data_IF_588356827828
#
_entry.id   IF_588356827828
#
_cell.length_a   1.000
_cell.length_b   1.000
_cell.length_c   1.000
_cell.angle_alpha   90.00
_cell.angle_beta   90.00
_cell.angle_gamma   90.00
#
_symmetry.space_group_name_H-M   'P 1'
#
loop_
_entity.id
_entity.type
_entity.pdbx_description
1 polymer ?
#
# COMPACT_ATOMS: atom_id res chain seq x y z
N UNK A 1 34.93 -71.70 3.78
CA UNK A 1 34.93 -70.32 4.82
C UNK A 1 33.54 -69.77 4.20
N UNK A 2 32.64 -69.11 5.02
CA UNK A 2 31.29 -68.61 4.32
C UNK A 2 31.65 -67.47 5.28
N UNK A 3 31.43 -66.43 4.38
CA UNK A 3 31.92 -64.83 4.98
C UNK A 3 30.79 -64.09 5.74
N UNK A 4 30.56 -63.92 6.65
CA UNK A 4 29.27 -63.36 7.28
C UNK A 4 29.50 -61.55 6.94
N UNK A 5 28.27 -61.14 6.09
CA UNK A 5 28.16 -59.59 6.00
C UNK A 5 27.58 -59.17 6.92
N UNK A 6 28.60 -58.30 7.38
CA UNK A 6 27.86 -57.76 8.45
C UNK A 6 27.03 -56.58 8.50
N UNK A 7 25.34 -56.09 8.84
CA UNK A 7 24.23 -54.96 8.80
C UNK A 7 24.79 -53.80 9.29
N UNK A 8 25.65 -53.37 9.51
CA UNK A 8 26.48 -52.23 9.98
C UNK A 8 26.80 -50.69 9.25
N UNK A 9 26.54 -51.15 7.71
CA UNK A 9 26.56 -50.08 7.26
C UNK A 9 25.35 -49.02 7.14
N UNK A 10 24.06 -49.50 7.25
CA UNK A 10 22.80 -48.77 6.82
C UNK A 10 22.61 -48.04 8.40
N UNK A 11 22.74 -47.94 9.44
CA UNK A 11 22.46 -47.53 10.34
C UNK A 11 23.02 -46.19 10.19
N UNK A 12 24.12 -45.57 9.76
CA UNK A 12 25.13 -44.21 10.16
C UNK A 12 24.56 -43.49 8.62
N UNK A 13 23.99 -43.48 7.98
CA UNK A 13 23.68 -42.61 6.72
C UNK A 13 22.13 -42.14 7.04
N UNK A 14 21.23 -43.30 7.62
CA UNK A 14 20.09 -42.54 8.69
C UNK A 14 20.30 -41.09 9.84
N UNK A 15 21.10 -41.55 10.17
CA UNK A 15 21.13 -41.08 11.36
C UNK A 15 21.81 -39.20 11.15
N UNK A 16 22.82 -39.83 9.79
CA UNK A 16 23.04 -38.20 9.19
C UNK A 16 22.36 -37.35 8.41
N UNK A 17 21.23 -37.97 7.57
CA UNK A 17 19.85 -37.50 7.29
C UNK A 17 19.03 -36.80 8.15
N UNK A 18 19.15 -37.10 9.63
CA UNK A 18 18.21 -36.84 10.60
C UNK A 18 18.37 -35.49 11.41
N UNK A 19 19.72 -35.35 11.46
CA UNK A 19 20.52 -34.31 12.12
C UNK A 19 20.61 -33.21 10.96
N UNK A 20 20.69 -33.00 9.61
CA UNK A 20 20.53 -32.17 8.89
C UNK A 20 19.16 -31.06 8.95
N UNK A 21 18.53 -32.03 9.59
CA UNK A 21 16.94 -31.29 9.66
C UNK A 21 16.90 -30.41 10.76
N UNK A 22 17.72 -30.17 11.75
CA UNK A 22 17.31 -29.42 12.77
C UNK A 22 17.69 -28.17 12.54
N UNK A 23 18.19 -27.29 11.61
CA UNK A 23 18.63 -26.09 11.10
C UNK A 23 18.20 -25.08 10.54
N UNK A 24 17.04 -25.50 10.24
CA UNK A 24 15.97 -24.36 9.63
C UNK A 24 15.14 -23.53 11.00
N UNK A 25 16.28 -22.52 11.34
CA UNK A 25 15.72 -21.40 12.20
C UNK A 25 14.82 -20.83 11.32
N UNK A 26 13.37 -21.11 11.74
CA UNK A 26 12.30 -19.68 10.94
C UNK A 26 12.71 -19.08 11.76
N UNK A 27 13.55 -17.63 10.51
CA UNK A 27 13.60 -16.70 10.73
C UNK A 27 12.17 -16.03 11.45
N UNK A 28 12.09 -15.00 12.33
CA UNK A 28 10.98 -14.22 13.13
C UNK A 28 11.10 -13.15 11.82
N UNK A 29 9.55 -12.96 11.68
CA UNK A 29 9.44 -11.87 11.15
C UNK A 29 10.08 -10.52 11.40
N UNK A 30 10.57 -9.85 10.78
CA UNK A 30 10.76 -8.30 11.16
C UNK A 30 9.76 -7.69 11.62
N UNK A 31 9.62 -6.32 12.48
CA UNK A 31 8.84 -5.44 12.68
C UNK A 31 7.92 -4.70 10.92
N UNK A 32 8.84 -4.60 10.30
CA UNK A 32 8.23 -4.42 8.76
C UNK A 32 7.50 -5.29 7.70
N UNK A 33 8.12 -6.41 8.10
CA UNK A 33 7.90 -7.90 7.38
C UNK A 33 6.08 -8.13 7.92
N UNK A 34 6.02 -8.07 9.32
CA UNK A 34 4.73 -7.80 9.98
C UNK A 34 3.69 -7.28 9.79
N UNK A 35 4.05 -5.62 9.26
CA UNK A 35 3.35 -4.55 9.46
C UNK A 35 3.07 -4.74 7.62
N UNK A 36 3.53 -4.91 6.40
CA UNK A 36 3.16 -5.53 5.94
C UNK A 36 2.57 -6.41 5.72
N UNK A 37 2.95 -7.17 6.21
CA UNK A 37 1.65 -8.77 6.33
C UNK A 37 0.28 -7.79 6.94
N UNK A 38 -0.40 -7.39 8.29
CA UNK A 38 -1.10 -6.51 8.21
C UNK A 38 -1.76 -5.51 7.36
N UNK A 39 -0.69 -5.06 7.08
CA UNK A 39 -1.43 -4.23 5.58
C UNK A 39 -2.21 -4.76 4.20
N UNK A 40 -1.66 -5.96 4.17
CA UNK A 40 -2.05 -6.41 3.28
C UNK A 40 -3.68 -7.44 3.26
N UNK A 41 -2.97 -8.20 4.53
CA UNK A 41 -4.50 -8.91 5.25
C UNK A 41 -5.48 -8.20 5.47
N UNK A 42 -5.64 -6.87 5.97
CA UNK A 42 -7.00 -5.47 6.00
C UNK A 42 -6.89 -5.25 4.36
N UNK A 43 -6.44 -5.34 3.71
CA UNK A 43 -6.82 -4.71 2.35
C UNK A 43 -7.52 -5.86 1.56
N UNK A 44 -6.51 -7.12 1.76
CA UNK A 44 -7.64 -8.37 1.07
C UNK A 44 -8.82 -8.47 2.04
N UNK A 45 -9.04 -8.31 3.00
CA UNK A 45 -10.22 -8.58 3.71
C UNK A 45 -11.37 -7.12 3.62
N UNK A 46 -11.16 -5.99 3.49
CA UNK A 46 -12.02 -4.99 3.35
C UNK A 46 -11.59 -4.18 1.94
N UNK A 47 -11.14 -4.12 0.78
CA UNK A 47 -10.91 -3.74 -0.70
C UNK A 47 -11.77 -3.95 -1.18
N UNK A 48 -13.02 -3.00 -1.82
CA UNK A 48 -13.67 -3.01 -3.12
C UNK A 48 -13.09 -3.56 -4.02
N UNK A 49 -12.04 -3.61 -4.41
CA UNK A 49 -11.60 -3.74 -5.68
C UNK A 49 -10.66 -5.70 -5.13
N UNK A 50 -11.09 -6.13 -4.25
CA UNK A 50 -9.78 -7.24 -3.53
C UNK A 50 -9.98 -8.67 -4.62
N UNK A 51 -11.16 -8.65 -5.63
CA UNK A 51 -10.77 -9.87 -6.75
C UNK A 51 -10.50 -9.92 -7.73
N UNK A 52 -10.18 -7.71 -7.64
CA UNK A 52 -9.40 -7.94 -9.02
C UNK A 52 -7.47 -8.31 -9.08
N UNK A 53 -7.32 -9.39 -8.64
CA UNK A 53 -5.60 -9.77 -7.84
C UNK A 53 -5.45 -11.03 -7.23
N UNK A 54 -4.73 -11.39 -7.54
CA UNK A 54 -4.17 -13.21 -7.04
C UNK A 54 -3.28 -12.79 -5.54
N UNK A 55 -4.07 -12.64 -5.08
CA UNK A 55 -3.17 -11.94 -3.51
C UNK A 55 -2.16 -12.79 -3.14
N UNK A 56 -1.96 -14.01 -3.44
CA UNK A 56 -0.56 -14.88 -3.33
C UNK A 56 0.73 -14.39 -4.12
N UNK A 57 0.35 -14.02 -5.52
CA UNK A 57 1.07 -13.66 -5.96
C UNK A 57 1.27 -12.17 -5.71
N UNK A 58 0.74 -11.14 -5.51
CA UNK A 58 1.03 -9.92 -5.14
C UNK A 58 1.58 -9.83 -3.54
N UNK A 59 1.22 -10.50 -3.00
CA UNK A 59 1.88 -11.07 -1.44
C UNK A 59 3.27 -10.94 -1.83
N UNK A 60 4.15 -11.85 -2.74
CA UNK A 60 5.10 -12.46 -2.76
C UNK A 60 5.89 -10.88 -3.39
N UNK A 61 5.34 -10.43 -4.27
CA UNK A 61 5.50 -9.58 -5.07
C UNK A 61 6.21 -8.11 -4.17
N UNK A 62 5.21 -8.06 -3.30
CA UNK A 62 5.33 -6.95 -2.12
C UNK A 62 6.41 -7.43 -1.09
N UNK A 63 6.46 -8.42 -1.02
CA UNK A 63 7.17 -8.68 0.16
C UNK A 63 9.02 -8.87 -0.77
N UNK A 64 9.17 -8.69 -1.81
CA UNK A 64 10.31 -8.88 -2.64
C UNK A 64 11.05 -7.32 -2.76
N UNK A 65 9.88 -6.16 -3.02
CA UNK A 65 10.27 -5.15 -3.16
C UNK A 65 10.59 -4.25 -1.16
N UNK A 66 10.40 -5.18 -0.58
CA UNK A 66 10.08 -4.56 1.01
C UNK A 66 12.13 -4.49 0.99
N UNK A 67 12.61 -3.03 1.37
CA UNK A 67 13.97 -2.86 1.56
C UNK A 67 14.39 -3.44 2.86
N UNK A 68 15.93 -4.11 3.10
CA UNK A 68 16.39 -4.26 3.96
C UNK A 68 16.38 -3.09 5.43
N UNK A 69 15.69 -2.22 5.11
CA UNK A 69 16.10 -1.49 6.09
C UNK A 69 14.81 -1.33 7.24
N UNK A 70 15.14 -1.40 8.36
CA UNK A 70 14.66 -1.45 9.76
C UNK A 70 13.51 -0.12 9.65
N UNK A 71 14.02 1.01 8.79
CA UNK A 71 12.99 2.42 8.97
C UNK A 71 11.26 2.05 8.17
N UNK A 72 10.26 2.44 8.94
CA UNK A 72 8.90 2.57 8.46
C UNK A 72 8.68 2.49 7.21
N UNK A 73 9.44 3.84 6.50
CA UNK A 73 9.64 3.87 5.28
C UNK A 73 9.69 2.73 4.26
N UNK A 74 10.36 2.61 4.43
CA UNK A 74 10.69 0.31 3.90
C UNK A 74 9.52 0.07 3.46
N UNK A 75 8.07 0.28 3.59
CA UNK A 75 6.52 -0.45 3.44
C UNK A 75 6.23 0.56 2.61
N UNK A 76 6.72 1.81 2.05
CA UNK A 76 6.29 2.80 1.54
C UNK A 76 5.99 1.92 0.08
N UNK A 77 6.98 1.69 -0.80
CA UNK A 77 7.29 1.35 -2.11
C UNK A 77 6.61 -0.53 -2.53
N UNK A 78 6.14 -1.52 -1.38
CA UNK A 78 5.34 -2.24 -1.44
C UNK A 78 3.93 -1.65 -1.61
N UNK A 79 3.91 -1.09 -0.64
CA UNK A 79 2.15 -0.47 -0.39
C UNK A 79 1.63 0.32 -1.60
N UNK A 80 2.26 1.14 -1.87
CA UNK A 80 1.98 1.83 -3.71
C UNK A 80 1.98 1.47 -4.75
N UNK A 81 2.87 -0.03 -4.36
CA UNK A 81 2.32 -1.24 -5.47
C UNK A 81 1.20 -1.85 -5.39
N UNK A 82 0.66 -2.68 -4.26
CA UNK A 82 -0.60 -2.89 -3.93
C UNK A 82 -1.80 -2.04 -4.36
N UNK A 83 -1.80 -0.63 -4.68
CA UNK A 83 -2.70 0.35 -5.32
C UNK A 83 -2.26 0.35 -6.46
N UNK A 84 -1.64 0.42 -6.91
CA UNK A 84 -1.47 0.38 -8.31
C UNK A 84 -2.27 -1.42 -8.89
N UNK A 85 -1.64 -2.37 -8.62
CA UNK A 85 -2.15 -3.85 -8.75
C UNK A 85 -3.51 -3.55 -8.73
N UNK A 86 -4.38 -3.26 -7.73
CA UNK A 86 -5.65 -2.76 -7.35
C UNK A 86 -6.56 -2.29 -8.24
N UNK A 87 -5.59 -1.29 -9.25
CA UNK A 87 -6.34 -0.39 -9.54
C UNK A 87 -6.66 0.83 -9.10
N UNK A 88 -6.43 1.23 -7.76
CA UNK A 88 -7.10 1.64 -6.51
C UNK A 88 -6.40 2.99 -6.30
N UNK A 89 -7.11 4.24 -6.90
CA UNK A 89 -6.41 5.21 -6.91
C UNK A 89 -7.47 6.14 -5.88
N UNK A 90 -7.67 5.84 -4.67
CA UNK A 90 -8.49 6.64 -4.20
C UNK A 90 -7.73 5.51 -3.04
N UNK A 91 -7.18 4.47 -2.71
CA UNK A 91 -6.19 4.27 -1.46
C UNK A 91 -5.31 4.60 -1.19
N UNK A 92 -4.46 5.25 -0.21
CA UNK A 92 -3.37 5.70 0.21
C UNK A 92 -3.02 5.20 1.37
N UNK A 93 -1.63 5.04 2.18
CA UNK A 93 -0.79 5.12 3.00
C UNK A 93 -0.67 6.42 3.74
N UNK A 94 -0.92 7.00 4.65
CA UNK A 94 -0.54 7.61 5.68
C UNK A 94 0.34 7.50 6.48
N UNK A 95 1.64 8.16 5.87
CA UNK A 95 3.20 8.10 7.04
C UNK A 95 3.73 9.21 7.47
N UNK A 96 3.39 9.34 8.30
CA UNK A 96 4.20 11.00 9.01
C UNK A 96 3.76 11.92 8.42
N UNK A 97 2.78 12.00 7.96
CA UNK A 97 1.51 13.11 7.64
C UNK A 97 2.06 13.29 6.20
N UNK A 98 2.34 12.66 5.22
CA UNK A 98 2.45 12.30 3.98
C UNK A 98 1.94 10.95 3.87
N UNK A 99 0.86 11.65 2.42
CA UNK A 99 0.12 10.28 1.55
C UNK A 99 1.08 9.74 0.43
N UNK A 100 1.06 8.17 0.58
CA UNK A 100 1.35 7.40 -0.60
C UNK A 100 0.59 6.78 -1.39
N UNK A 101 0.73 7.07 -2.55
CA UNK A 101 -0.77 6.19 -3.11
C UNK A 101 -0.30 5.45 -4.09
N UNK A 102 -1.24 5.14 -5.45
CA UNK A 102 -0.96 4.20 -6.43
C UNK A 102 -0.01 5.42 -7.47
N UNK A 103 1.34 4.58 -7.94
CA UNK A 103 2.01 5.19 -8.69
C UNK A 103 1.39 5.11 -10.42
N UNK A 104 0.24 5.80 -10.41
CA UNK A 104 -0.04 5.98 -11.45
C UNK A 104 -0.35 7.41 -12.02
N UNK A 105 0.34 7.47 -13.39
CA UNK A 105 0.39 8.52 -14.37
C UNK A 105 -0.81 8.92 -15.18
N UNK A 106 -1.87 9.62 -14.15
CA UNK A 106 -3.33 10.31 -14.97
C UNK A 106 -2.60 11.10 -16.27
N UNK A 107 -2.52 10.68 -17.17
CA UNK A 107 -2.69 11.47 -18.43
C UNK A 107 -3.95 12.44 -17.91
N UNK A 108 -4.56 13.23 -17.43
CA UNK A 108 -5.60 13.66 -18.14
C UNK A 108 -5.65 14.39 -18.93
N UNK A 109 -6.61 13.94 -19.81
CA UNK A 109 -6.94 14.50 -21.27
C UNK A 109 -6.92 15.94 -21.76
N UNK A 110 -7.30 16.70 -20.46
CA UNK A 110 -7.25 17.86 -20.71
C UNK A 110 -5.87 18.87 -20.11
N UNK A 111 -5.49 20.07 -20.35
CA UNK A 111 -4.84 20.70 -19.64
C UNK A 111 -5.49 21.07 -18.59
N UNK A 112 -5.26 21.34 -17.43
CA UNK A 112 -6.12 21.99 -16.07
C UNK A 112 -5.66 23.37 -16.31
N UNK A 113 -6.37 24.63 -16.58
CA UNK A 113 -6.12 25.55 -16.49
C UNK A 113 -5.70 25.90 -15.03
N UNK A 114 -4.71 26.24 -14.92
CA UNK A 114 -4.52 27.17 -13.61
C UNK A 114 -4.92 28.54 -12.90
N UNK A 115 -5.48 29.24 -14.09
CA UNK A 115 -6.46 30.19 -13.74
C UNK A 115 -7.57 29.83 -13.07
N UNK A 116 -8.25 28.96 -13.43
CA UNK A 116 -9.54 28.03 -12.89
C UNK A 116 -9.38 27.24 -11.32
N UNK A 117 -8.18 26.70 -11.13
CA UNK A 117 -7.96 26.07 -9.84
C UNK A 117 -7.61 26.76 -8.87
N UNK A 118 -6.62 28.30 -9.15
CA UNK A 118 -6.22 29.51 -8.39
C UNK A 118 -7.96 30.02 -8.07
N UNK A 119 -8.45 30.34 -9.08
CA UNK A 119 -9.90 31.16 -9.01
C UNK A 119 -11.00 30.35 -7.59
N UNK A 120 -11.08 28.97 -7.84
CA UNK A 120 -11.30 27.76 -7.29
C UNK A 120 -10.91 28.12 -5.63
N UNK A 121 -9.58 27.92 -5.18
CA UNK A 121 -8.92 27.72 -4.40
C UNK A 121 -9.08 29.42 -3.07
N UNK A 122 -9.81 30.51 -4.19
CA UNK A 122 -10.10 31.36 -3.33
C UNK A 122 -11.72 31.92 -3.24
N UNK A 123 -12.06 30.92 -4.06
CA UNK A 123 -13.79 31.45 -3.94
C UNK A 123 -13.97 31.13 -2.32
N UNK A 124 -13.87 30.31 -1.39
CA UNK A 124 -14.12 29.94 -0.13
C UNK A 124 -14.78 28.91 -0.09
N UNK A 125 -15.08 28.50 1.67
CA UNK A 125 -16.10 27.38 1.49
C UNK A 125 -17.74 27.94 1.50
N UNK A 126 -17.97 28.18 1.18
CA UNK A 126 -18.88 28.64 1.64
C UNK A 126 -20.21 28.59 0.51
N UNK A 127 -21.17 28.34 0.83
CA UNK A 127 -22.34 28.12 -0.11
C UNK A 127 -23.10 29.37 -0.75
N UNK A 128 -22.99 29.56 -2.01
CA UNK A 128 -23.46 30.48 -2.92
C UNK A 128 -24.38 30.48 -3.63
N UNK A 129 -25.65 31.39 -3.83
CA UNK A 129 -26.33 31.10 -4.84
C UNK A 129 -27.17 32.40 -5.59
N UNK A 130 -27.37 32.51 -6.66
CA UNK A 130 -27.99 33.43 -7.17
C UNK A 130 -28.96 33.09 -8.47
N UNK A 131 -28.78 34.77 -9.34
CA UNK A 131 -29.50 34.36 -10.53
C UNK A 131 -28.23 34.82 -11.39
N UNK A 132 -28.00 34.35 -12.49
CA UNK A 132 -27.32 34.83 -13.98
C UNK A 132 -28.54 35.88 -14.43
N UNK A 133 -27.78 36.19 -15.79
CA UNK A 133 -28.08 37.10 -16.87
C UNK A 133 -29.21 35.57 -17.41
N UNK A 134 -30.32 36.17 -18.24
CA UNK A 134 -31.50 35.29 -18.75
C UNK A 134 -32.23 34.37 -17.52
N UNK A 135 -32.32 35.11 -16.12
CA UNK A 135 -32.84 34.14 -15.58
C UNK A 135 -32.37 32.74 -15.27
N UNK A 136 -30.96 32.48 -15.11
CA UNK A 136 -30.59 30.94 -14.74
C UNK A 136 -30.19 31.35 -13.22
N UNK A 137 -30.98 30.66 -12.46
CA UNK A 137 -30.40 30.14 -11.36
C UNK A 137 -28.97 29.43 -11.11
N UNK A 138 -27.82 29.70 -10.56
CA UNK A 138 -26.90 28.93 -9.94
C UNK A 138 -26.83 29.15 -8.47
N UNK A 139 -26.56 27.64 -8.26
CA UNK A 139 -25.83 27.49 -6.64
C UNK A 139 -24.51 26.93 -6.58
N UNK A 140 -23.57 27.16 -6.08
CA UNK A 140 -22.37 26.86 -5.78
C UNK A 140 -22.33 26.48 -4.52
N UNK A 141 -21.99 24.87 -4.28
CA UNK A 141 -21.95 24.03 -3.50
C UNK A 141 -20.16 23.41 -3.66
N UNK A 142 -19.59 24.13 -2.47
CA UNK A 142 -18.45 23.93 -2.37
C UNK A 142 -17.57 22.58 -1.92
N UNK A 143 -16.55 22.26 -2.05
CA UNK A 143 -15.99 21.16 -1.65
C UNK A 143 -16.34 20.85 0.42
N UNK A 144 -17.20 20.02 0.41
CA UNK A 144 -17.20 20.10 1.68
C UNK A 144 -15.96 18.79 2.38
N UNK A 145 -14.53 19.98 2.57
CA UNK A 145 -13.69 19.53 3.32
C UNK A 145 -14.39 18.71 4.73
N UNK A 146 -14.38 17.53 4.99
CA UNK A 146 -14.31 16.83 6.35
C UNK A 146 -12.91 16.95 6.98
N UNK A 147 -12.44 17.95 6.87
CA UNK A 147 -10.84 17.48 7.56
C UNK A 147 -11.64 18.07 9.20
N UNK A 148 -10.48 17.22 9.79
CA UNK A 148 -10.82 17.45 11.42
C UNK A 148 -10.17 18.57 11.76
N UNK A 149 -10.69 19.70 11.61
CA UNK A 149 -9.85 21.09 12.48
C UNK A 149 -9.19 20.76 13.44
N UNK A 150 -8.97 19.44 13.94
CA UNK A 150 -7.57 19.32 15.53
C UNK A 150 -6.30 18.83 14.07
N UNK A 151 -6.57 18.72 13.15
CA UNK A 151 -4.70 18.23 12.32
C UNK A 151 -4.52 19.54 11.90
N UNK A 152 -4.17 20.40 12.11
CA UNK A 152 -3.12 20.91 11.61
C UNK A 152 -2.18 20.37 10.30
N UNK A 153 -2.92 20.59 8.49
CA UNK A 153 -2.21 20.29 7.88
C UNK A 153 -0.93 20.69 8.01
N UNK A 154 0.54 20.17 7.97
CA UNK A 154 1.42 21.00 8.10
C UNK A 154 2.07 21.33 6.47
N UNK A 155 2.78 22.63 6.50
CA UNK A 155 2.80 23.82 5.34
C UNK A 155 3.40 22.75 4.29
N UNK A 156 4.12 22.03 4.35
CA UNK A 156 4.51 20.72 3.52
C UNK A 156 3.86 20.10 2.55
N UNK A 157 2.60 19.95 3.28
CA UNK A 157 1.85 19.16 2.13
C UNK A 157 1.39 19.78 0.82
N UNK A 158 1.66 21.33 0.41
CA UNK A 158 1.89 22.38 -0.72
C UNK A 158 2.44 22.50 -1.68
N UNK A 159 3.01 21.08 -2.25
CA UNK A 159 3.82 20.84 -3.90
C UNK A 159 2.86 20.67 -4.84
#
# INVERSE_FOLDING_TARGET
MKQLSSPLGLSLAVVFLLITVHFTKAQTPTANQALLDSIISITEMHSVYADQVDWDSLRSEMFSRLSASDSVEAIIAPVEYMFAALGDFHGGLLLKGRRYNSYYKTEYPYPVDLSIINAINQMGSEIDAGMLADGIAYLKIPHLYLSNPAVEVPEWTAR
#
